data_IF_064422915352
#
_entry.id   IF_064422915352
#
_cell.length_a   1.000
_cell.length_b   1.000
_cell.length_c   1.000
_cell.angle_alpha   90.00
_cell.angle_beta   90.00
_cell.angle_gamma   90.00
#
_symmetry.space_group_name_H-M   'P 1'
#
loop_
_entity.id
_entity.type
_entity.pdbx_description
1 polymer ?
#
# COMPACT_ATOMS: atom_id res chain seq x y z
N UNK A 1 -29.36 36.63 1.26
CA UNK A 1 -30.70 35.94 1.75
C UNK A 1 -30.86 37.62 2.25
N UNK A 2 -32.70 36.76 2.11
CA UNK A 2 -33.33 38.50 2.71
C UNK A 2 -34.00 38.32 3.53
N UNK A 3 -33.21 38.75 5.25
CA UNK A 3 -34.10 38.83 6.79
C UNK A 3 -35.25 39.53 6.91
N UNK A 4 -35.58 40.14 5.79
CA UNK A 4 -37.30 40.69 5.94
C UNK A 4 -37.85 39.84 5.23
N UNK A 5 -37.66 38.52 4.86
CA UNK A 5 -38.36 37.76 3.49
C UNK A 5 -38.66 36.19 4.42
N UNK A 6 -39.39 35.33 5.10
CA UNK A 6 -39.38 34.09 5.57
C UNK A 6 -39.73 33.63 3.99
N UNK A 7 -38.72 32.36 4.05
CA UNK A 7 -39.28 31.24 2.87
C UNK A 7 -39.67 30.37 3.18
N UNK A 8 -40.89 30.03 2.95
CA UNK A 8 -41.41 28.27 3.02
C UNK A 8 -40.79 26.85 2.68
N UNK A 9 -41.02 25.69 2.62
CA UNK A 9 -40.61 24.51 1.78
C UNK A 9 -40.84 24.90 0.90
N UNK A 10 -41.94 24.99 0.22
CA UNK A 10 -42.16 25.16 -1.27
C UNK A 10 -41.11 26.64 -2.11
N UNK A 11 -41.11 27.05 -1.39
CA UNK A 11 -40.58 28.01 -2.32
C UNK A 11 -39.00 27.47 -2.31
N UNK A 12 -38.36 27.16 -1.13
CA UNK A 12 -37.25 26.62 -1.23
C UNK A 12 -37.06 25.67 -2.29
N UNK A 13 -37.81 24.39 -2.36
CA UNK A 13 -37.63 23.27 -3.50
C UNK A 13 -37.82 24.14 -5.07
N UNK A 14 -38.57 25.02 -4.86
CA UNK A 14 -38.85 25.92 -6.33
C UNK A 14 -37.83 26.83 -6.73
N UNK A 15 -36.89 27.40 -5.22
CA UNK A 15 -35.72 28.23 -5.73
C UNK A 15 -34.56 26.75 -6.10
N UNK A 16 -34.37 25.56 -5.77
CA UNK A 16 -33.76 24.31 -5.98
C UNK A 16 -33.50 23.77 -7.65
N UNK A 17 -34.89 23.51 -7.67
CA UNK A 17 -35.46 23.62 -9.07
C UNK A 17 -34.99 24.61 -10.23
N UNK A 18 -34.30 25.65 -9.68
CA UNK A 18 -34.36 26.80 -10.96
C UNK A 18 -32.70 27.13 -10.62
N UNK A 19 -32.07 26.56 -9.61
CA UNK A 19 -30.87 26.94 -9.09
C UNK A 19 -29.90 26.92 -10.30
N UNK A 20 -29.79 25.68 -11.22
CA UNK A 20 -28.85 25.70 -12.25
C UNK A 20 -29.04 26.63 -13.31
N UNK A 21 -30.50 27.24 -13.34
CA UNK A 21 -30.31 28.23 -14.60
C UNK A 21 -30.26 29.67 -13.63
N UNK A 22 -30.14 29.99 -12.85
CA UNK A 22 -30.05 31.33 -12.04
C UNK A 22 -28.55 31.33 -11.70
N UNK A 23 -27.86 30.14 -11.87
CA UNK A 23 -26.02 29.92 -11.09
C UNK A 23 -26.37 30.85 -10.28
N UNK A 24 -26.84 30.84 -9.22
CA UNK A 24 -26.73 32.41 -7.67
C UNK A 24 -24.69 32.32 -7.46
N UNK A 25 -24.13 31.26 -7.52
CA UNK A 25 -22.23 31.58 -7.63
C UNK A 25 -21.78 31.32 -8.59
N UNK A 26 -22.15 31.76 -10.08
CA UNK A 26 -21.47 31.43 -10.85
C UNK A 26 -21.19 30.02 -10.79
N UNK A 27 -19.85 30.40 -11.35
CA UNK A 27 -18.89 28.43 -11.71
C UNK A 27 -18.04 27.95 -10.22
N UNK A 28 -18.49 28.73 -9.55
CA UNK A 28 -17.63 28.49 -8.01
C UNK A 28 -17.87 27.22 -7.84
N UNK A 29 -19.14 26.52 -7.57
CA UNK A 29 -19.75 25.17 -7.13
C UNK A 29 -18.99 23.92 -8.39
N UNK A 30 -18.72 23.94 -9.46
CA UNK A 30 -18.26 22.94 -10.63
C UNK A 30 -16.82 23.52 -10.36
N UNK A 31 -16.01 24.45 -10.06
CA UNK A 31 -14.59 24.57 -9.83
C UNK A 31 -14.41 23.94 -8.77
N UNK A 32 -14.96 24.50 -7.29
CA UNK A 32 -14.98 23.20 -6.20
C UNK A 32 -15.14 21.85 -5.98
N UNK A 33 -16.14 21.10 -6.64
CA UNK A 33 -16.38 19.90 -7.38
C UNK A 33 -15.31 19.47 -7.72
N UNK A 34 -14.68 19.96 -9.05
CA UNK A 34 -13.77 19.56 -9.14
C UNK A 34 -12.23 19.14 -8.70
N UNK A 35 -12.08 20.38 -8.22
CA UNK A 35 -10.79 19.95 -6.86
C UNK A 35 -10.78 19.32 -5.73
N UNK A 36 -11.99 19.03 -5.40
CA UNK A 36 -12.69 18.14 -4.02
C UNK A 36 -12.60 16.61 -5.32
N UNK A 37 -13.04 16.42 -5.98
CA UNK A 37 -13.22 15.20 -6.50
C UNK A 37 -12.25 14.88 -6.91
N UNK A 38 -11.12 15.40 -7.24
CA UNK A 38 -9.67 15.18 -7.73
C UNK A 38 -8.76 14.44 -6.61
N UNK A 39 -8.87 15.53 -5.49
CA UNK A 39 -8.47 15.61 -3.99
C UNK A 39 -8.88 13.78 -3.45
N UNK A 40 -10.45 13.79 -3.42
CA UNK A 40 -10.66 12.61 -2.60
C UNK A 40 -10.38 11.82 -3.60
N UNK A 41 -10.21 11.42 -4.33
CA UNK A 41 -10.07 10.01 -5.69
C UNK A 41 -8.57 9.60 -4.96
N UNK A 42 -7.77 10.92 -4.84
CA UNK A 42 -6.37 10.84 -4.88
C UNK A 42 -6.45 9.68 -3.40
N UNK A 43 -7.05 10.96 -2.52
CA UNK A 43 -6.72 10.56 -0.70
C UNK A 43 -7.10 8.80 -0.52
N UNK A 44 -8.75 8.42 -1.80
CA UNK A 44 -9.26 7.09 -1.24
C UNK A 44 -8.22 6.20 -2.02
N UNK A 45 -7.32 6.67 -3.39
CA UNK A 45 -6.42 5.85 -3.69
C UNK A 45 -5.11 5.22 -2.67
N UNK A 46 -4.66 6.58 -1.71
CA UNK A 46 -3.75 6.60 -0.91
C UNK A 46 -4.06 5.42 0.07
N UNK A 47 -5.01 5.36 1.06
CA UNK A 47 -5.69 4.83 1.85
C UNK A 47 -6.26 3.59 1.29
N UNK A 48 -6.76 3.38 0.31
CA UNK A 48 -6.58 1.61 -0.27
C UNK A 48 -5.24 0.90 -0.66
N UNK A 49 -4.45 1.84 -0.96
CA UNK A 49 -3.19 1.38 -1.38
C UNK A 49 -2.81 0.87 -0.15
N UNK A 50 -2.45 1.73 1.03
CA UNK A 50 -2.28 1.37 2.31
C UNK A 50 -2.67 0.03 2.79
N UNK A 51 -3.57 0.08 3.03
CA UNK A 51 -4.77 -1.07 3.93
C UNK A 51 -4.38 -2.49 3.06
N UNK A 52 -4.27 -2.39 1.72
CA UNK A 52 -3.44 -3.57 0.80
C UNK A 52 -1.92 -3.59 1.22
N UNK A 53 -1.41 -2.53 1.20
CA UNK A 53 0.06 -3.18 1.89
C UNK A 53 0.29 -3.30 2.87
N UNK A 54 -0.93 -3.12 3.92
CA UNK A 54 -0.90 -4.01 5.20
C UNK A 54 -1.23 -5.02 5.32
N UNK A 55 -2.01 -5.70 4.09
CA UNK A 55 -2.48 -7.49 3.84
C UNK A 55 -1.45 -8.00 3.40
N UNK A 56 -0.54 -7.19 2.52
CA UNK A 56 0.63 -7.67 1.70
C UNK A 56 1.93 -8.34 2.87
N UNK A 57 1.80 -7.14 4.36
CA UNK A 57 2.97 -7.37 4.63
C UNK A 57 2.50 -8.16 5.76
N UNK A 58 1.30 -8.41 6.14
CA UNK A 58 1.53 -9.39 7.40
C UNK A 58 1.02 -11.06 6.61
N UNK A 59 0.98 -11.23 5.00
CA UNK A 59 1.09 -12.38 4.82
C UNK A 59 2.55 -12.73 4.32
N UNK A 60 3.76 -12.25 4.29
CA UNK A 60 4.32 -11.79 4.35
C UNK A 60 4.96 -12.42 6.02
N UNK A 61 4.88 -11.93 6.90
CA UNK A 61 5.59 -12.47 8.12
C UNK A 61 4.73 -13.80 8.12
N UNK A 62 4.03 -14.79 7.78
CA UNK A 62 3.43 -15.71 8.29
C UNK A 62 4.37 -17.13 7.14
N UNK A 63 5.55 -16.27 6.26
CA UNK A 63 5.59 -17.70 5.62
C UNK A 63 6.66 -18.38 5.81
N UNK A 64 6.60 -19.78 5.74
CA UNK A 64 6.64 -21.38 5.96
C UNK A 64 8.56 -21.08 5.19
N UNK A 65 9.46 -21.27 5.62
CA UNK A 65 10.78 -21.97 5.47
C UNK A 65 10.48 -23.28 4.87
N UNK A 66 11.50 -23.56 3.57
CA UNK A 66 10.82 -24.71 2.60
C UNK A 66 11.69 -25.98 3.11
N UNK A 67 11.29 -27.01 3.40
CA UNK A 67 11.92 -28.17 3.53
C UNK A 67 13.69 -27.83 2.67
N UNK A 68 13.58 -27.48 1.18
CA UNK A 68 14.80 -27.06 0.33
C UNK A 68 15.70 -26.04 1.29
N UNK A 69 14.91 -24.73 1.67
CA UNK A 69 16.02 -24.04 2.52
C UNK A 69 16.24 -24.57 3.71
N UNK A 70 16.29 -24.94 4.47
CA UNK A 70 16.12 -25.58 5.94
C UNK A 70 17.22 -26.70 5.33
N UNK A 71 17.41 -27.73 4.24
CA UNK A 71 18.86 -28.19 4.25
C UNK A 71 19.91 -27.45 3.73
N UNK A 72 19.59 -26.64 3.25
CA UNK A 72 20.47 -25.71 2.22
C UNK A 72 21.49 -24.62 3.65
N UNK A 73 20.75 -23.74 4.61
CA UNK A 73 20.93 -23.68 5.91
C UNK A 73 21.60 -24.13 6.60
N UNK A 74 21.02 -25.46 6.71
CA UNK A 74 22.10 -26.48 7.88
C UNK A 74 23.07 -27.16 7.05
N UNK A 75 23.23 -26.97 6.16
CA UNK A 75 24.41 -27.35 5.01
C UNK A 75 25.49 -26.15 5.44
N UNK A 76 25.31 -25.03 5.21
CA UNK A 76 25.63 -23.55 5.41
C UNK A 76 26.09 -23.48 7.04
N UNK A 77 25.35 -23.49 7.96
CA UNK A 77 25.89 -23.23 9.16
C UNK A 77 26.06 -24.26 10.12
N UNK A 78 26.12 -25.31 10.18
CA UNK A 78 26.03 -26.51 11.33
C UNK A 78 27.12 -27.55 10.47
N UNK A 79 27.26 -28.23 8.61
CA UNK A 79 27.75 -29.04 8.53
C UNK A 79 29.73 -28.62 8.27
N UNK A 80 30.02 -27.57 8.66
CA UNK A 80 31.50 -27.58 9.33
C UNK A 80 32.15 -28.07 10.84
N UNK A 81 31.46 -28.43 11.74
CA UNK A 81 31.75 -29.16 12.80
C UNK A 81 31.20 -30.62 12.27
N UNK A 82 30.64 -30.81 11.15
CA UNK A 82 30.44 -32.89 11.04
C UNK A 82 31.57 -32.75 9.91
N UNK A 83 32.34 -32.22 9.53
CA UNK A 83 33.44 -31.91 8.35
C UNK A 83 34.68 -32.24 9.32
N UNK A 84 34.40 -31.64 10.45
CA UNK A 84 36.00 -32.05 11.31
C UNK A 84 36.29 -30.56 11.19
N UNK A 85 35.92 -29.44 10.65
CA UNK A 85 36.74 -27.89 10.54
C UNK A 85 36.17 -27.30 12.09
N UNK A 86 37.07 -26.40 12.02
CA UNK A 86 36.69 -25.73 13.34
C UNK A 86 35.45 -25.18 14.00
N UNK A 87 35.09 -25.54 15.00
CA UNK A 87 33.10 -24.83 15.34
C UNK A 87 33.46 -23.47 15.36
N UNK A 88 34.37 -22.66 15.26
CA UNK A 88 34.66 -21.10 15.31
C UNK A 88 34.28 -20.74 13.62
N UNK A 89 34.48 -21.53 12.43
CA UNK A 89 34.44 -20.90 11.23
C UNK A 89 33.25 -20.65 10.63
N UNK A 90 32.75 -19.39 9.96
CA UNK A 90 31.79 -18.62 9.64
C UNK A 90 31.89 -19.39 8.28
N UNK A 91 30.26 -19.59 7.41
CA UNK A 91 30.26 -19.31 6.44
C UNK A 91 30.99 -17.97 5.05
N UNK A 92 31.38 -18.40 4.35
CA UNK A 92 31.84 -17.12 3.72
C UNK A 92 30.75 -16.54 3.24
N UNK A 93 30.71 -15.35 3.07
CA UNK A 93 29.67 -13.88 2.64
C UNK A 93 29.29 -14.12 1.17
N UNK A 94 30.21 -14.80 0.76
CA UNK A 94 28.87 -15.00 -0.77
C UNK A 94 28.37 -16.38 -1.16
N UNK A 95 28.81 -17.32 -0.06
CA UNK A 95 27.99 -18.32 -0.19
C UNK A 95 26.79 -18.26 1.04
N UNK A 96 27.05 -17.64 2.14
CA UNK A 96 26.04 -17.12 3.06
C UNK A 96 24.51 -16.17 2.06
N UNK A 97 25.23 -15.21 1.26
CA UNK A 97 24.09 -14.53 0.45
C UNK A 97 23.35 -15.40 -0.64
N UNK A 98 24.19 -16.15 -0.95
CA UNK A 98 23.41 -16.90 -2.30
C UNK A 98 22.48 -18.28 -1.31
N UNK A 99 22.76 -18.92 -0.51
CA UNK A 99 21.53 -19.60 0.45
C UNK A 99 20.20 -18.44 0.80
N UNK A 100 21.04 -17.99 1.33
CA UNK A 100 19.55 -16.90 1.54
C UNK A 100 18.85 -16.27 0.48
N UNK A 101 19.27 -15.52 -0.50
CA UNK A 101 18.47 -15.92 -1.73
C UNK A 101 17.59 -16.32 -1.94
N UNK A 102 18.32 -17.77 -2.26
CA UNK A 102 17.68 -18.62 -2.86
C UNK A 102 16.18 -19.29 -1.82
N UNK A 103 16.45 -19.16 -0.55
CA UNK A 103 15.48 -19.27 0.94
C UNK A 103 14.18 -18.09 0.83
N UNK A 104 14.70 -17.40 0.23
CA UNK A 104 13.65 -15.80 -0.02
C UNK A 104 13.39 -15.51 -1.42
N UNK A 105 13.39 -16.47 -2.28
CA UNK A 105 13.26 -15.99 -3.61
C UNK A 105 11.94 -15.36 -4.28
N UNK A 106 10.96 -16.11 -3.50
CA UNK A 106 9.19 -15.78 -3.49
C UNK A 106 8.96 -14.52 -3.13
N UNK A 107 10.00 -14.08 -2.17
CA UNK A 107 9.62 -12.60 -1.26
C UNK A 107 10.40 -11.47 -2.42
N UNK A 108 11.58 -12.03 -2.83
CA UNK A 108 12.31 -11.00 -3.18
C UNK A 108 11.48 -10.35 -4.88
N UNK A 109 10.20 -11.62 -5.15
CA UNK A 109 9.53 -10.76 -6.63
C UNK A 109 8.50 -9.41 -5.98
N UNK A 110 8.17 -9.37 -4.98
CA UNK A 110 8.00 -8.39 -4.57
C UNK A 110 8.22 -6.86 -4.48
N UNK A 111 9.82 -7.24 -3.84
CA UNK A 111 11.00 -5.81 -3.76
C UNK A 111 10.51 -5.17 -5.16
N UNK A 112 9.94 -5.30 -6.23
CA UNK A 112 9.88 -4.32 -7.45
C UNK A 112 8.72 -3.54 -7.51
N UNK A 113 7.75 -3.95 -7.30
CA UNK A 113 6.32 -3.94 -6.65
C UNK A 113 6.41 -2.88 -5.58
N UNK A 114 6.98 -3.45 -4.63
CA UNK A 114 7.01 -2.41 -3.18
C UNK A 114 7.98 -0.96 -3.39
N UNK A 115 8.72 -1.46 -4.47
CA UNK A 115 9.48 -0.13 -4.68
C UNK A 115 8.66 1.08 -5.60
N UNK A 116 7.83 0.14 -6.65
CA UNK A 116 6.85 1.09 -7.30
C UNK A 116 5.78 1.57 -7.09
N UNK A 117 5.58 1.69 -5.46
CA UNK A 117 4.63 1.60 -5.00
C UNK A 117 4.55 3.12 -4.07
N UNK A 118 6.54 3.17 -3.28
CA UNK A 118 6.59 3.93 -2.94
C UNK A 118 7.13 4.95 -3.57
N UNK A 119 7.70 4.72 -4.76
CA UNK A 119 8.89 5.97 -5.13
C UNK A 119 7.70 6.46 -6.17
#
# INVERSE_FOLDING_TARGET
MNPLRSVNELEKDCMNQIQTDLKPFGNLPQKISLLMERSFIAWKTILKTLDQANEILFKLLDVVISPQCINQLTKMQQCHVCSGSSPLSKPCSGYCLNVLKGCFAEMAEIDPQWNSMIG
#
